data_IF_551654093726
#
_entry.id   IF_551654093726
#
_cell.length_a   1.000
_cell.length_b   1.000
_cell.length_c   1.000
_cell.angle_alpha   90.00
_cell.angle_beta   90.00
_cell.angle_gamma   90.00
#
_symmetry.space_group_name_H-M   'P 1'
#
loop_
_entity.id
_entity.type
_entity.pdbx_description
1 polymer ?
#
# COMPACT_ATOMS: atom_id res chain seq x y z
N UNK A 1 2.42 -25.43 8.98
CA UNK A 1 2.25 -24.16 10.31
C UNK A 1 2.49 -22.60 9.42
N UNK A 2 3.15 -22.66 8.17
CA UNK A 2 3.28 -21.50 7.36
C UNK A 2 2.00 -20.92 7.31
N UNK A 3 0.69 -21.75 6.43
CA UNK A 3 -0.61 -21.18 6.06
C UNK A 3 -1.49 -21.14 7.14
N UNK A 4 -1.20 -21.67 8.17
CA UNK A 4 -2.05 -21.19 9.10
C UNK A 4 -1.49 -19.59 9.67
N UNK A 5 -0.02 -19.55 10.07
CA UNK A 5 0.13 -18.47 10.22
C UNK A 5 -0.16 -17.67 9.17
N UNK A 6 -0.43 -17.50 8.09
CA UNK A 6 -0.97 -16.61 7.36
C UNK A 6 -2.08 -16.50 7.00
N UNK A 7 -2.81 -17.04 7.28
CA UNK A 7 -4.74 -17.48 7.78
C UNK A 7 -4.89 -16.04 8.45
N UNK A 8 -3.81 -16.50 10.11
CA UNK A 8 -4.12 -15.81 11.15
C UNK A 8 -4.15 -14.08 10.84
N UNK A 9 -2.79 -13.98 10.03
CA UNK A 9 -2.50 -12.63 9.54
C UNK A 9 -3.76 -11.96 9.01
N UNK A 10 -3.69 -12.96 7.86
CA UNK A 10 -5.20 -12.18 6.90
C UNK A 10 -7.14 -11.91 7.32
N UNK A 11 -6.96 -12.74 8.17
CA UNK A 11 -8.39 -12.49 8.98
C UNK A 11 -7.99 -11.94 10.34
N UNK A 12 -7.18 -11.29 10.62
CA UNK A 12 -6.67 -10.18 11.74
C UNK A 12 -6.66 -9.04 11.02
N UNK A 13 -6.60 -8.73 9.53
CA UNK A 13 -5.94 -7.67 9.07
C UNK A 13 -7.48 -7.31 8.36
N UNK A 14 -8.20 -8.36 8.32
CA UNK A 14 -9.81 -8.35 7.21
C UNK A 14 -10.27 -8.08 8.43
N UNK A 15 -10.38 -8.55 9.59
CA UNK A 15 -11.18 -8.31 10.59
C UNK A 15 -11.47 -6.30 11.18
N UNK A 16 -10.11 -6.09 11.17
CA UNK A 16 -9.92 -4.37 11.18
C UNK A 16 -10.24 -3.75 10.13
N UNK A 17 -10.47 -4.30 9.02
CA UNK A 17 -11.33 -3.44 7.89
C UNK A 17 -12.30 -3.22 7.65
N UNK A 18 -12.95 -4.59 8.26
CA UNK A 18 -14.50 -4.95 8.40
C UNK A 18 -14.84 -3.86 9.94
N UNK A 19 -14.17 -3.83 10.53
CA UNK A 19 -14.83 -3.52 12.38
C UNK A 19 -14.64 -1.71 11.96
N UNK A 20 -13.51 -1.30 10.72
CA UNK A 20 -13.32 0.21 11.00
C UNK A 20 -14.30 0.85 9.59
N UNK A 21 -14.40 -0.31 8.43
CA UNK A 21 -15.43 0.24 6.76
C UNK A 21 -14.61 -0.59 6.32
N UNK A 22 -14.74 -1.26 5.54
CA UNK A 22 -14.29 -1.87 4.31
C UNK A 22 -13.86 -0.88 3.27
N UNK A 23 -14.72 -0.15 2.82
CA UNK A 23 -14.73 1.04 1.75
C UNK A 23 -13.41 1.67 1.83
N UNK A 24 -12.94 2.17 3.44
CA UNK A 24 -12.02 3.02 3.53
C UNK A 24 -10.39 2.35 3.01
N UNK A 25 -10.62 1.28 2.23
CA UNK A 25 -9.53 0.24 2.50
C UNK A 25 -9.35 0.07 0.94
N UNK A 26 -10.39 0.80 0.27
CA UNK A 26 -10.46 -0.05 -1.16
C UNK A 26 -10.22 0.83 -2.16
N UNK A 27 -8.79 1.50 -2.53
CA UNK A 27 -8.44 2.59 -3.23
C UNK A 27 -7.74 1.52 -4.74
N UNK A 28 -8.15 1.33 -6.12
CA UNK A 28 -7.97 0.78 -6.97
C UNK A 28 -6.47 2.00 -7.68
N UNK A 29 -6.35 2.43 -7.15
CA UNK A 29 -5.31 3.10 -7.51
C UNK A 29 -4.14 3.59 -6.60
N UNK A 30 -4.30 3.53 -5.52
CA UNK A 30 -2.92 2.95 -4.57
C UNK A 30 -2.88 1.65 -4.87
N UNK A 31 -3.76 0.55 -5.18
CA UNK A 31 -3.39 -0.27 -5.23
C UNK A 31 -2.29 -0.53 -6.67
N UNK A 32 -2.68 -0.07 -7.53
CA UNK A 32 -2.25 -0.11 -8.71
C UNK A 32 -0.75 0.15 -9.05
N UNK A 33 -0.42 0.92 -7.87
CA UNK A 33 0.67 2.04 -7.80
C UNK A 33 1.95 1.35 -7.45
N UNK A 34 1.08 0.53 -6.04
CA UNK A 34 1.76 -0.84 -5.32
C UNK A 34 1.73 -2.03 -6.37
N UNK A 35 1.27 -2.33 -7.08
CA UNK A 35 1.55 -3.38 -7.77
C UNK A 35 2.42 -3.30 -8.98
N UNK A 36 2.46 -2.39 -10.01
CA UNK A 36 2.70 -1.78 -10.84
C UNK A 36 4.31 -1.68 -10.33
N UNK A 37 4.55 -0.97 -9.36
CA UNK A 37 5.99 -1.04 -8.75
C UNK A 37 6.79 -2.19 -8.66
N UNK A 38 5.71 -2.90 -7.76
CA UNK A 38 6.41 -4.31 -7.57
C UNK A 38 6.82 -5.17 -8.41
N UNK A 39 6.19 -5.37 -10.01
CA UNK A 39 6.36 -5.78 -10.64
C UNK A 39 7.45 -5.15 -11.54
N UNK A 40 7.71 -3.45 -11.77
CA UNK A 40 8.72 -2.93 -12.52
C UNK A 40 10.17 -2.97 -11.09
N UNK A 41 9.90 -3.17 -9.90
CA UNK A 41 11.56 -3.67 -9.20
C UNK A 41 11.51 -5.09 -9.36
N UNK A 42 10.84 -6.17 -9.13
CA UNK A 42 11.68 -7.62 -9.54
C UNK A 42 11.67 -7.41 -11.18
N UNK A 43 11.30 -6.95 -12.08
CA UNK A 43 11.96 -7.02 -13.57
C UNK A 43 13.65 -6.16 -13.11
N UNK A 44 13.41 -5.16 -13.00
CA UNK A 44 14.61 -4.47 -12.40
C UNK A 44 15.79 -5.30 -12.12
N UNK A 45 15.40 -6.25 -10.67
CA UNK A 45 16.52 -7.00 -10.26
C UNK A 45 16.72 -8.32 -10.67
N UNK A 46 16.39 -8.76 -11.70
CA UNK A 46 16.50 -9.72 -13.17
C UNK A 46 17.39 -10.84 -12.54
N UNK A 47 17.41 -11.38 -11.10
CA UNK A 47 17.19 -12.20 -10.49
C UNK A 47 16.55 -13.83 -10.28
N UNK A 48 16.86 -14.80 -11.39
CA UNK A 48 16.19 -16.05 -11.54
C UNK A 48 15.75 -16.65 -10.92
N UNK A 49 16.43 -16.87 -9.74
CA UNK A 49 16.07 -17.65 -8.38
C UNK A 49 15.17 -17.47 -7.23
N UNK A 50 14.96 -15.47 -6.97
CA UNK A 50 14.14 -14.69 -6.12
C UNK A 50 13.28 -14.04 -6.54
N UNK A 51 12.72 -13.95 -7.58
CA UNK A 51 11.56 -13.31 -8.40
C UNK A 51 10.54 -13.05 -7.33
N UNK A 52 9.77 -14.20 -7.12
CA UNK A 52 8.95 -13.84 -5.60
C UNK A 52 9.04 -12.82 -4.33
N UNK A 53 10.21 -13.14 -4.02
CA UNK A 53 11.01 -12.26 -3.00
C UNK A 53 11.31 -10.79 -3.42
N UNK A 54 11.75 -10.72 -4.49
CA UNK A 54 12.05 -9.10 -5.26
C UNK A 54 10.84 -9.09 -5.50
N UNK A 55 9.97 -9.32 -5.70
CA UNK A 55 8.65 -8.86 -6.29
C UNK A 55 7.71 -8.18 -4.79
N UNK A 56 7.78 -9.03 -3.53
CA UNK A 56 7.00 -8.92 -2.47
C UNK A 56 8.15 -7.18 -1.68
N UNK A 57 9.38 -8.03 -2.12
CA UNK A 57 10.48 -6.53 -1.83
C UNK A 57 10.36 -5.19 -2.33
N UNK A 58 9.91 -5.40 -3.42
CA UNK A 58 9.49 -4.13 -4.39
C UNK A 58 7.78 -3.56 -4.04
N UNK A 59 6.80 -4.45 -3.57
CA UNK A 59 5.70 -3.64 -3.08
C UNK A 59 5.90 -3.12 -1.96
N UNK A 60 6.56 -3.35 -0.73
CA UNK A 60 6.67 -2.89 0.27
C UNK A 60 7.53 -1.72 -0.01
N UNK A 61 8.31 -1.57 -1.23
CA UNK A 61 9.36 -0.38 -1.22
C UNK A 61 8.64 0.55 -1.90
N UNK A 62 7.39 0.02 -2.74
CA UNK A 62 6.94 1.20 -3.79
C UNK A 62 5.62 1.46 -2.69
N UNK A 63 5.41 0.59 -1.69
CA UNK A 63 4.10 0.95 -0.19
C UNK A 63 4.95 2.50 0.02
N UNK A 64 6.26 2.29 0.38
CA UNK A 64 6.43 3.58 1.25
C UNK A 64 6.83 4.63 0.53
N UNK A 65 7.19 4.50 -0.80
CA UNK A 65 7.15 5.27 -1.97
C UNK A 65 5.95 5.94 -2.31
N UNK A 66 4.97 5.36 -2.14
CA UNK A 66 3.43 5.67 -2.40
C UNK A 66 3.24 6.91 -1.32
N UNK A 67 3.19 6.59 -0.39
CA UNK A 67 3.23 7.15 1.10
C UNK A 67 3.88 9.11 1.23
N UNK A 68 5.34 8.66 0.52
CA UNK A 68 5.82 10.04 0.22
C UNK A 68 5.38 10.64 -0.88
N UNK A 69 5.21 10.18 -1.99
CA UNK A 69 4.39 11.27 -3.22
C UNK A 69 3.24 12.03 -2.70
N UNK A 70 2.17 10.93 -1.40
CA UNK A 70 1.02 11.33 -0.76
C UNK A 70 0.95 12.02 0.15
N UNK A 71 1.93 12.34 1.00
CA UNK A 71 2.51 13.60 1.76
C UNK A 71 2.84 14.81 1.48
N UNK A 72 3.85 14.40 -0.16
CA UNK A 72 4.18 15.68 -0.92
C UNK A 72 3.00 16.01 -1.03
N UNK A 73 2.41 15.75 -1.69
CA UNK A 73 1.17 16.15 -2.25
C UNK A 73 0.35 17.31 -1.21
N UNK A 74 -0.24 16.44 -0.25
CA UNK A 74 -0.85 16.74 0.79
C UNK A 74 -0.16 17.98 1.49
N UNK A 75 1.24 18.36 1.76
CA UNK A 75 2.08 19.07 2.32
C UNK A 75 2.06 20.43 1.69
N UNK A 76 2.51 19.97 -0.29
CA UNK A 76 2.54 20.80 -1.34
C UNK A 76 1.22 21.69 -1.48
N UNK A 77 0.51 21.59 -0.57
CA UNK A 77 -1.61 22.28 -0.92
C UNK A 77 -1.94 22.08 -1.74
N UNK A 78 -1.72 20.71 -3.17
CA UNK A 78 -2.14 20.15 -4.07
C UNK A 78 -3.26 19.86 -3.76
N UNK A 79 -4.14 20.71 -4.64
CA UNK A 79 -5.85 21.38 -4.76
C UNK A 79 -6.45 21.45 -3.30
N UNK A 80 -5.95 22.75 -2.84
CA UNK A 80 -5.77 23.73 -1.48
C UNK A 80 -6.79 22.29 -0.75
N UNK A 81 -5.39 20.96 -0.23
CA UNK A 81 -5.92 20.17 0.86
C UNK A 81 -5.54 20.95 2.04
N UNK A 82 -4.09 21.08 2.07
CA UNK A 82 -3.73 21.28 3.35
C UNK A 82 -4.58 22.28 4.52
N UNK A 83 -4.92 23.02 3.97
CA UNK A 83 -5.89 24.12 4.55
C UNK A 83 -7.70 23.60 5.12
N UNK A 84 -8.00 22.14 4.35
CA UNK A 84 -9.15 22.19 4.49
C UNK A 84 -8.73 20.22 5.04
N UNK A 85 -10.11 20.38 6.27
CA UNK A 85 -9.60 19.03 7.07
C UNK A 85 -10.52 17.92 6.40
N UNK A 86 -12.22 18.83 5.60
CA UNK A 86 -12.95 17.53 4.84
C UNK A 86 -11.74 16.86 3.62
N UNK A 87 -10.98 17.03 3.50
CA UNK A 87 -9.81 16.69 2.09
C UNK A 87 -9.23 16.28 2.31
N UNK A 88 -8.13 16.67 4.22
CA UNK A 88 -6.77 16.05 4.45
C UNK A 88 -7.41 14.55 5.18
N UNK A 89 -8.09 14.26 5.08
CA UNK A 89 -8.48 13.04 6.13
C UNK A 89 -8.38 12.25 4.73
N UNK A 90 -9.32 12.02 3.79
CA UNK A 90 -9.16 11.13 2.55
C UNK A 90 -7.82 11.00 2.08
N UNK A 91 -6.95 12.09 1.85
CA UNK A 91 -5.78 12.53 1.14
C UNK A 91 -4.67 11.42 1.99
N UNK A 92 -4.89 11.54 3.54
CA UNK A 92 -4.03 10.73 4.28
C UNK A 92 -4.11 9.12 3.92
N UNK A 93 -5.68 8.96 4.25
CA UNK A 93 -5.85 7.61 3.92
C UNK A 93 -5.57 7.02 2.70
N UNK A 94 -5.31 7.31 1.57
CA UNK A 94 -5.04 7.08 0.50
C UNK A 94 -3.41 6.94 0.66
N UNK A 95 -2.82 8.11 1.23
CA UNK A 95 -1.05 7.74 1.05
C UNK A 95 -1.16 6.77 2.38
N UNK A 96 -1.99 6.31 3.04
CA UNK A 96 -1.65 5.45 3.72
C UNK A 96 -1.95 3.72 3.16
N UNK A 97 -3.12 3.69 2.23
CA UNK A 97 -3.34 2.27 1.64
C UNK A 97 -2.38 1.81 0.80
N UNK A 98 -1.13 3.02 0.69
CA UNK A 98 0.04 2.12 -0.25
C UNK A 98 1.01 1.15 0.61
N UNK A 99 0.89 1.87 1.34
CA UNK A 99 2.54 1.20 2.65
C UNK A 99 1.05 -0.26 3.37
N UNK A 100 0.02 0.18 3.48
CA UNK A 100 -0.34 -1.04 3.59
C UNK A 100 -1.05 -2.34 2.33
N UNK A 101 -0.80 -2.11 0.98
CA UNK A 101 -1.00 -2.35 0.41
C UNK A 101 0.10 -3.62 0.17
N UNK A 102 1.54 -2.56 0.21
CA UNK A 102 2.88 -3.15 0.61
C UNK A 102 3.05 -4.32 1.16
N UNK A 103 2.60 -4.22 2.40
CA UNK A 103 2.86 -5.48 3.35
C UNK A 103 1.67 -6.54 2.73
N UNK A 104 0.47 -6.03 2.71
CA UNK A 104 0.10 -7.16 2.30
C UNK A 104 0.61 -8.34 1.11
N UNK A 105 0.84 -7.24 0.04
CA UNK A 105 0.95 -8.59 -1.07
C UNK A 105 2.85 -8.95 -0.61
N UNK A 106 3.57 -8.61 0.73
CA UNK A 106 5.22 -9.19 0.77
C UNK A 106 4.61 -10.51 1.75
N UNK A 107 3.59 -10.35 2.45
CA UNK A 107 3.20 -11.27 3.47
C UNK A 107 2.80 -13.11 2.48
#
# INVERSE_FOLDING_TARGET
MKVLGLAICLTSIFGAAILVGIDLYLDILSFLFVLGGAVGYALLKNTSNTHIKSFGEGAVFFGWLGTLIGLVAITGNRYEVWANVEKIGPALAVSMLTILYGYIIKL
#
